data_IF_403830289802
#
_entry.id   IF_403830289802
#
_cell.length_a   1.000
_cell.length_b   1.000
_cell.length_c   1.000
_cell.angle_alpha   90.00
_cell.angle_beta   90.00
_cell.angle_gamma   90.00
#
_symmetry.space_group_name_H-M   'P 1'
#
loop_
_entity.id
_entity.type
_entity.pdbx_description
1 polymer ?
#
# COMPACT_ATOMS: atom_id res chain seq x y z
N UNK A 1 -24.14 21.63 1.95
CA UNK A 1 -23.60 20.31 0.28
C UNK A 1 -23.29 19.49 0.77
N UNK A 2 -25.12 18.86 0.57
CA UNK A 2 -25.22 16.91 0.74
C UNK A 2 -26.29 17.20 -0.17
N UNK A 3 -26.15 16.21 -1.44
CA UNK A 3 -27.01 16.13 -2.55
C UNK A 3 -25.71 15.44 -3.44
N UNK A 4 -25.25 14.30 -3.79
CA UNK A 4 -25.06 13.68 -4.68
C UNK A 4 -24.98 12.01 -4.36
N UNK A 5 -26.09 11.39 -3.89
CA UNK A 5 -26.20 9.94 -3.64
C UNK A 5 -27.85 9.56 -4.30
N UNK A 6 -27.48 9.90 -5.96
CA UNK A 6 -28.18 8.88 -6.65
C UNK A 6 -28.18 7.51 -6.47
N UNK A 7 -28.70 6.44 -5.61
CA UNK A 7 -29.04 5.21 -6.05
C UNK A 7 -28.91 4.68 -7.06
N UNK A 8 -27.43 4.47 -7.29
CA UNK A 8 -27.07 3.59 -8.82
C UNK A 8 -26.45 2.01 -8.42
N UNK A 9 -27.02 1.14 -8.36
CA UNK A 9 -25.90 -0.13 -7.96
C UNK A 9 -24.77 -0.18 -8.47
N UNK A 10 -23.65 -0.64 -7.95
CA UNK A 10 -22.43 -1.09 -8.39
C UNK A 10 -21.16 0.21 -8.01
N UNK A 11 -22.04 1.17 -7.13
CA UNK A 11 -21.19 2.88 -6.90
C UNK A 11 -20.71 2.09 -5.25
N UNK A 12 -19.60 2.57 -5.12
CA UNK A 12 -18.31 2.49 -3.45
C UNK A 12 -17.43 3.29 -3.35
N UNK A 13 -17.35 4.07 -2.00
CA UNK A 13 -17.19 4.90 -1.60
C UNK A 13 -15.56 4.34 -1.34
N UNK A 14 -14.76 4.61 -1.42
CA UNK A 14 -13.32 4.24 -0.73
C UNK A 14 -12.59 5.24 0.07
N UNK A 15 -12.15 4.59 1.47
CA UNK A 15 -11.32 5.79 1.87
C UNK A 15 -10.62 4.80 2.47
N UNK A 16 -8.97 5.21 1.67
CA UNK A 16 -7.62 5.03 2.32
C UNK A 16 -7.29 5.95 3.35
N UNK A 17 -6.25 5.40 4.94
CA UNK A 17 -5.78 6.05 5.63
C UNK A 17 -4.14 4.91 6.45
N UNK A 18 -3.87 5.40 7.16
CA UNK A 18 -2.55 4.61 7.75
C UNK A 18 -2.91 4.33 9.01
N UNK A 19 -3.39 2.99 9.35
CA UNK A 19 -3.53 2.72 11.04
C UNK A 19 -2.28 2.95 11.65
N UNK A 20 -1.96 4.10 11.81
CA UNK A 20 -0.47 4.37 12.42
C UNK A 20 -1.00 4.40 14.21
N UNK A 21 0.07 3.43 15.46
CA UNK A 21 -0.35 3.62 16.34
C UNK A 21 0.27 4.71 16.94
N UNK A 22 -0.03 5.62 18.33
CA UNK A 22 0.80 6.19 18.74
C UNK A 22 0.11 7.79 18.83
N UNK A 23 0.64 8.79 19.21
CA UNK A 23 0.38 9.77 19.22
C UNK A 23 0.97 10.63 17.97
N UNK A 24 1.65 10.28 17.13
CA UNK A 24 2.49 10.58 15.81
C UNK A 24 1.94 9.53 14.66
N UNK A 25 1.48 10.01 13.90
CA UNK A 25 0.46 9.87 12.47
C UNK A 25 1.68 9.65 11.59
N UNK A 26 2.62 10.63 11.71
CA UNK A 26 3.28 11.02 10.55
C UNK A 26 5.26 10.54 10.34
N UNK A 27 4.70 9.08 11.06
CA UNK A 27 6.26 8.50 10.98
C UNK A 27 6.74 8.31 9.65
N UNK A 28 8.04 8.45 9.61
CA UNK A 28 8.77 8.67 8.24
C UNK A 28 8.65 6.88 7.09
N UNK A 29 8.62 7.57 6.40
CA UNK A 29 7.76 6.32 5.36
C UNK A 29 6.42 6.47 4.90
N UNK A 30 5.85 6.49 5.98
CA UNK A 30 4.19 6.99 5.63
C UNK A 30 3.63 7.44 4.31
N UNK A 31 4.11 8.61 3.72
CA UNK A 31 3.90 9.63 2.94
C UNK A 31 3.61 8.38 1.84
N UNK A 32 5.04 7.87 1.78
CA UNK A 32 5.54 7.12 0.70
C UNK A 32 4.39 5.55 0.58
N UNK A 33 4.30 5.16 1.86
CA UNK A 33 3.85 4.03 1.90
C UNK A 33 1.59 4.21 1.46
N UNK A 34 1.64 5.00 1.21
CA UNK A 34 0.43 5.96 1.36
C UNK A 34 0.05 5.90 -0.43
N UNK A 35 1.04 6.71 -0.53
CA UNK A 35 1.00 6.86 -2.03
C UNK A 35 1.57 5.93 -3.15
N UNK A 36 2.13 4.66 -2.49
CA UNK A 36 2.08 3.48 -2.99
C UNK A 36 0.65 2.43 -3.45
N UNK A 37 0.06 2.59 -1.52
CA UNK A 37 -1.23 2.20 -1.69
C UNK A 37 -2.42 2.92 -2.88
N UNK A 38 -1.79 3.78 -2.77
CA UNK A 38 -3.58 5.17 -3.21
C UNK A 38 -2.86 4.48 -4.87
N UNK A 39 -1.71 4.64 -5.30
CA UNK A 39 -1.23 3.75 -6.88
C UNK A 39 -2.07 2.77 -7.57
N UNK A 40 -1.45 1.64 -6.15
CA UNK A 40 -1.90 0.64 -6.18
C UNK A 40 -3.41 -0.03 -6.27
N UNK A 41 -4.20 1.45 -5.53
CA UNK A 41 -5.77 1.25 -4.96
C UNK A 41 -6.15 1.92 -6.77
N UNK A 42 -5.40 2.55 -7.30
CA UNK A 42 -5.87 3.02 -8.65
C UNK A 42 -5.39 2.19 -9.89
N UNK A 43 -4.59 1.35 -9.81
CA UNK A 43 -4.29 0.21 -10.89
C UNK A 43 -5.41 -1.09 -10.67
N UNK A 44 -5.63 -1.51 -9.50
CA UNK A 44 -6.50 -2.82 -9.42
C UNK A 44 -8.14 -2.32 -9.62
N UNK A 45 -8.33 -0.99 -9.58
CA UNK A 45 -9.59 -0.99 -9.84
C UNK A 45 -9.81 0.00 -11.27
N UNK A 46 -8.61 0.39 -12.14
CA UNK A 46 -8.33 0.94 -13.69
C UNK A 46 -9.54 2.09 -13.78
N UNK A 47 -9.79 2.17 -14.58
CA UNK A 47 -10.67 3.19 -15.08
C UNK A 47 -11.81 3.50 -14.56
N UNK A 48 -12.51 2.40 -13.50
CA UNK A 48 -13.44 2.31 -12.69
C UNK A 48 -13.41 3.41 -11.47
N UNK A 49 -12.48 4.15 -11.31
CA UNK A 49 -12.08 4.96 -10.35
C UNK A 49 -12.73 6.48 -11.36
N UNK A 50 -14.39 7.03 -10.64
CA UNK A 50 -14.77 8.28 -11.21
C UNK A 50 -14.03 9.74 -10.57
N UNK A 51 -13.48 9.67 -9.58
CA UNK A 51 -12.64 10.38 -8.76
C UNK A 51 -11.73 10.27 -7.74
N UNK A 52 -10.42 10.79 -7.62
CA UNK A 52 -9.46 10.33 -6.50
C UNK A 52 -9.07 11.72 -5.36
N UNK A 53 -9.04 11.74 -4.35
CA UNK A 53 -8.15 12.78 -3.77
C UNK A 53 -7.27 12.24 -2.66
N UNK A 54 -6.31 12.62 -3.59
CA UNK A 54 -4.37 12.38 -2.79
C UNK A 54 -4.47 12.55 -1.17
N UNK A 55 -3.53 12.59 -0.63
CA UNK A 55 -3.28 12.75 0.97
C UNK A 55 -3.95 14.03 1.14
N UNK A 56 -4.88 14.16 1.99
CA UNK A 56 -5.05 16.04 3.31
C UNK A 56 -3.22 15.54 3.57
N UNK A 57 -3.15 17.34 3.68
CA UNK A 57 -1.85 17.98 3.44
C UNK A 57 -0.90 17.40 4.90
N UNK A 58 0.26 16.99 4.42
CA UNK A 58 1.10 16.58 5.38
C UNK A 58 1.12 16.95 6.73
N UNK A 59 0.56 18.04 7.17
CA UNK A 59 0.66 18.53 8.40
C UNK A 59 -0.36 18.19 9.12
N UNK A 60 -1.34 17.22 8.69
CA UNK A 60 -2.24 16.54 9.41
C UNK A 60 -2.63 15.90 10.95
N UNK A 61 -2.74 16.29 11.61
CA UNK A 61 -2.64 15.19 13.15
C UNK A 61 -2.98 13.74 12.79
N UNK A 62 -3.78 13.73 12.10
CA UNK A 62 -4.47 12.29 11.65
C UNK A 62 -3.63 11.56 10.48
N UNK A 63 -2.63 12.21 9.92
CA UNK A 63 -1.99 11.68 8.65
C UNK A 63 -2.70 11.58 7.67
N UNK A 64 -1.71 10.85 6.88
CA UNK A 64 -1.91 10.67 5.08
C UNK A 64 -3.36 10.02 5.30
N UNK A 65 -4.45 10.30 4.27
CA UNK A 65 -5.96 10.55 4.15
C UNK A 65 -6.36 10.66 2.82
N UNK A 66 -7.23 9.98 2.15
CA UNK A 66 -7.19 9.89 0.84
C UNK A 66 -9.13 9.29 0.72
N UNK A 67 -9.60 9.85 -0.38
CA UNK A 67 -11.37 9.52 -0.85
C UNK A 67 -11.62 8.82 -2.31
N UNK A 68 -11.50 7.49 -2.47
CA UNK A 68 -12.15 7.74 -4.32
C UNK A 68 -13.66 7.22 -4.17
N UNK A 69 -13.86 7.63 -5.07
CA UNK A 69 -15.18 6.62 -6.01
C UNK A 69 -14.69 6.29 -6.89
N UNK A 70 -15.62 4.78 -7.21
CA UNK A 70 -15.48 3.66 -8.30
C UNK A 70 -16.73 3.29 -8.49
N UNK A 71 -16.93 3.02 -9.67
CA UNK A 71 -18.50 2.94 -10.32
C UNK A 71 -17.94 1.23 -10.30
N UNK A 72 -17.77 0.30 -9.09
CA UNK A 72 -17.50 -1.29 -9.14
C UNK A 72 -18.66 -1.71 -7.54
N UNK A 73 -19.25 -2.92 -7.86
CA UNK A 73 -19.06 -3.45 -6.58
C UNK A 73 -18.81 -3.13 -5.31
N UNK A 74 -19.13 -2.57 -4.71
CA UNK A 74 -18.48 -3.04 -2.67
C UNK A 74 -17.87 -3.71 -2.82
N UNK A 75 -18.17 -4.93 -2.64
CA UNK A 75 -17.88 -6.14 -2.39
C UNK A 75 -16.18 -6.54 -2.84
N UNK A 76 -16.24 -6.34 -4.02
CA UNK A 76 -15.57 -6.68 -5.01
C UNK A 76 -14.33 -5.76 -5.00
N UNK A 77 -14.43 -4.18 -4.83
CA UNK A 77 -13.46 -3.19 -3.93
C UNK A 77 -12.93 -3.89 -2.90
N UNK A 78 -13.92 -4.37 -2.14
CA UNK A 78 -13.91 -4.68 -0.87
C UNK A 78 -12.65 -5.78 -0.90
N UNK A 79 -12.39 -6.99 -1.87
CA UNK A 79 -11.88 -7.71 -2.16
C UNK A 79 -10.18 -7.45 -2.57
N UNK A 80 -10.22 -6.30 -3.46
CA UNK A 80 -8.99 -5.73 -3.96
C UNK A 80 -8.50 -5.04 -2.92
N UNK A 81 -9.11 -4.26 -1.86
CA UNK A 81 -8.71 -3.50 -0.85
C UNK A 81 -7.93 -4.55 0.23
N UNK A 82 -8.52 -5.67 0.57
CA UNK A 82 -7.51 -6.62 0.97
C UNK A 82 -6.07 -7.10 0.24
N UNK A 83 -6.47 -7.57 -0.61
CA UNK A 83 -5.47 -7.95 -1.53
C UNK A 83 -4.35 -7.05 -1.33
N UNK A 84 -4.43 -5.78 -1.70
CA UNK A 84 -3.63 -4.25 -1.59
C UNK A 84 -3.01 -4.50 -0.31
N UNK A 85 -3.93 -4.74 1.26
CA UNK A 85 -3.17 -4.95 2.34
C UNK A 85 -2.19 -6.01 2.36
N UNK A 86 -2.61 -6.78 1.60
CA UNK A 86 -1.54 -8.48 2.11
C UNK A 86 -0.49 -8.15 1.21
N UNK A 87 -0.59 -7.38 -0.17
CA UNK A 87 0.35 -7.19 -1.25
C UNK A 87 1.30 -6.34 -1.05
N UNK A 88 1.95 -5.36 -0.83
CA UNK A 88 2.18 -4.20 -0.14
C UNK A 88 2.85 -4.42 0.92
N UNK A 89 4.53 -4.12 0.79
CA UNK A 89 5.10 -4.06 2.38
C UNK A 89 4.55 -2.82 2.76
N UNK A 90 4.79 -3.17 4.27
CA UNK A 90 3.84 -2.09 5.01
C UNK A 90 2.61 -2.54 4.74
N UNK A 91 1.68 -3.04 4.19
CA UNK A 91 0.38 -3.10 3.98
C UNK A 91 -0.71 -3.53 4.99
N UNK A 92 0.21 -3.97 6.17
CA UNK A 92 -0.53 -4.11 7.26
C UNK A 92 -0.96 -2.60 7.93
N UNK A 93 0.01 -1.60 7.66
CA UNK A 93 -0.52 -0.44 8.34
C UNK A 93 -1.62 0.11 7.44
N UNK A 94 -1.98 -0.19 6.31
CA UNK A 94 -3.02 0.41 5.60
C UNK A 94 -4.45 0.09 5.96
N UNK A 95 -5.03 1.12 5.99
CA UNK A 95 -6.81 0.91 6.07
C UNK A 95 -7.47 1.26 5.10
N UNK A 96 -7.87 0.24 4.38
CA UNK A 96 -8.90 0.86 3.39
C UNK A 96 -10.10 0.13 3.25
N UNK A 97 -11.28 1.19 3.88
CA UNK A 97 -12.54 1.16 3.80
C UNK A 97 -13.52 1.55 2.52
N UNK A 98 -14.48 0.35 2.45
CA UNK A 98 -15.04 0.70 1.28
C UNK A 98 -16.58 0.38 1.82
N UNK A 99 -17.30 1.48 1.20
CA UNK A 99 -18.70 1.91 1.71
C UNK A 99 -19.56 1.46 0.51
N UNK A 100 -20.64 0.84 0.36
CA UNK A 100 -21.46 0.75 -0.61
C UNK A 100 -22.39 2.50 -0.47
N UNK A 101 -23.15 2.51 -1.54
CA UNK A 101 -23.88 4.09 -1.78
C UNK A 101 -25.15 4.35 -0.73
N UNK A 102 -25.39 3.21 -0.06
CA UNK A 102 -26.18 3.77 0.90
C UNK A 102 -25.32 4.18 2.47
N UNK A 103 -23.90 4.34 2.15
CA UNK A 103 -23.21 4.68 3.21
C UNK A 103 -22.93 3.12 4.32
N UNK A 104 -23.10 2.31 4.13
CA UNK A 104 -22.52 1.30 4.99
C UNK A 104 -21.20 0.47 4.41
N UNK A 105 -20.48 0.47 5.16
CA UNK A 105 -19.87 -0.03 5.30
C UNK A 105 -19.76 -1.75 4.59
N UNK A 106 -18.67 -2.13 3.90
CA UNK A 106 -18.48 -3.49 3.91
C UNK A 106 -17.05 -3.86 4.64
N UNK A 107 -17.87 -4.48 5.45
CA UNK A 107 -16.54 -4.93 6.91
C UNK A 107 -15.97 -6.43 6.11
N UNK A 108 -14.83 -6.79 6.67
CA UNK A 108 -14.37 -8.02 6.37
C UNK A 108 -15.14 -9.25 6.87
N UNK A 109 -16.18 -9.45 8.02
CA UNK A 109 -17.14 -10.47 8.35
C UNK A 109 -17.81 -10.55 6.84
N UNK A 110 -18.81 -9.37 6.79
CA UNK A 110 -19.56 -9.79 5.26
C UNK A 110 -19.01 -10.30 4.08
N UNK A 111 -17.27 -10.80 4.55
CA UNK A 111 -16.68 -11.41 3.25
C UNK A 111 -16.40 -12.65 3.55
N UNK A 112 -16.63 -12.97 5.07
CA UNK A 112 -15.90 -14.34 5.45
C UNK A 112 -14.75 -13.95 5.73
N UNK A 113 -13.58 -13.40 5.32
CA UNK A 113 -12.54 -12.84 6.15
C UNK A 113 -11.81 -12.88 7.60
N UNK A 114 -11.01 -13.14 7.73
CA UNK A 114 -10.87 -13.21 9.11
C UNK A 114 -10.32 -11.74 10.11
N UNK A 115 -10.50 -11.38 11.20
CA UNK A 115 -10.02 -10.25 11.70
C UNK A 115 -8.58 -9.79 11.23
N UNK A 116 -7.93 -8.53 11.22
CA UNK A 116 -6.40 -8.67 10.94
C UNK A 116 -5.75 -9.02 12.38
N UNK A 117 -4.52 -9.17 12.09
CA UNK A 117 -3.96 -9.97 13.23
C UNK A 117 -3.29 -8.88 13.41
N UNK A 118 -2.59 -9.07 15.35
CA UNK A 118 -1.96 -7.84 15.98
C UNK A 118 -0.46 -7.27 15.33
N UNK A 119 -0.22 -6.20 14.84
CA UNK A 119 1.08 -5.89 14.23
C UNK A 119 2.41 -6.88 15.43
N UNK A 120 1.87 -7.07 16.67
CA UNK A 120 3.06 -7.72 17.47
C UNK A 120 2.93 -9.07 18.13
N UNK A 121 1.67 -9.56 17.57
CA UNK A 121 1.69 -10.86 17.68
C UNK A 121 0.51 -11.84 17.24
N UNK A 122 0.25 -13.01 16.68
CA UNK A 122 -0.48 -13.56 15.61
C UNK A 122 -2.00 -13.13 16.17
N UNK A 123 -2.11 -13.31 17.64
CA UNK A 123 -3.74 -12.63 17.82
C UNK A 123 -4.07 -11.99 17.42
N UNK A 124 -5.71 -11.85 17.18
CA UNK A 124 -6.17 -10.36 16.77
C UNK A 124 -6.16 -9.34 17.16
N UNK A 125 -5.98 -8.28 16.48
CA UNK A 125 -5.73 -7.11 16.77
C UNK A 125 -6.71 -6.52 17.68
N UNK A 126 -8.07 -5.99 17.84
CA UNK A 126 -8.88 -5.69 18.25
C UNK A 126 -9.24 -6.21 20.02
N UNK A 127 -8.66 -7.54 19.87
CA UNK A 127 -8.66 -8.28 20.97
C UNK A 127 -7.26 -7.72 21.96
N UNK A 128 -6.17 -7.05 21.07
CA UNK A 128 -5.08 -6.97 21.93
C UNK A 128 -5.23 -5.70 22.67
N UNK A 129 -5.69 -4.89 21.51
CA UNK A 129 -6.39 -3.84 21.76
C UNK A 129 -6.93 -3.73 23.54
N UNK A 130 -8.06 -4.24 23.39
CA UNK A 130 -9.14 -4.51 24.08
C UNK A 130 -8.22 -5.03 25.69
N UNK A 131 -7.48 -5.87 25.67
CA UNK A 131 -7.05 -6.14 26.81
C UNK A 131 -5.56 -6.33 27.01
N UNK A 132 -5.00 -4.85 26.27
CA UNK A 132 -3.66 -3.82 26.48
C UNK A 132 -2.94 -5.27 26.50
N UNK A 133 -2.57 -5.97 26.11
CA UNK A 133 -1.74 -7.16 25.63
C UNK A 133 -0.11 -6.79 25.37
N UNK A 134 0.21 -5.25 24.95
CA UNK A 134 1.09 -4.68 24.31
C UNK A 134 0.83 -3.34 24.32
N UNK A 135 2.07 -2.77 24.76
CA UNK A 135 2.07 -1.37 25.26
C UNK A 135 2.51 -0.31 23.98
N UNK A 136 2.05 0.80 23.93
CA UNK A 136 1.57 1.41 22.65
C UNK A 136 3.42 1.58 22.51
N UNK A 137 4.59 1.36 23.14
CA UNK A 137 5.58 1.28 22.33
C UNK A 137 5.72 0.25 21.85
N UNK A 138 5.69 -0.94 22.37
CA UNK A 138 5.34 -2.08 21.43
C UNK A 138 5.27 -2.09 19.79
N UNK A 139 3.54 -1.15 19.92
CA UNK A 139 3.05 -1.18 19.09
C UNK A 139 4.10 -0.43 17.94
N UNK A 140 3.46 0.75 18.16
CA UNK A 140 4.55 1.81 17.39
C UNK A 140 5.94 1.05 16.70
N UNK A 141 6.82 0.60 17.99
CA UNK A 141 8.06 -0.49 17.21
C UNK A 141 8.03 -1.41 15.54
N UNK A 142 6.47 -2.08 16.10
CA UNK A 142 6.11 -3.22 15.24
C UNK A 142 5.65 -2.08 13.79
N UNK A 143 5.32 -0.73 14.26
CA UNK A 143 4.84 -0.39 12.42
C UNK A 143 6.29 0.43 11.95
N UNK A 144 6.63 0.79 12.66
CA UNK A 144 8.06 1.77 12.33
C UNK A 144 9.19 0.43 11.46
N UNK A 145 9.71 -0.83 12.16
CA UNK A 145 9.69 -2.36 11.89
C UNK A 145 9.41 -2.26 9.94
N UNK A 146 7.58 -2.40 10.19
CA UNK A 146 7.12 -2.45 8.98
C UNK A 146 7.32 -1.32 7.69
N UNK A 147 7.59 0.08 8.23
CA UNK A 147 8.25 0.68 7.29
C UNK A 147 9.29 1.13 6.73
N UNK A 148 10.26 0.47 7.31
CA UNK A 148 11.20 0.24 7.51
C UNK A 148 11.55 -0.84 6.42
N UNK A 149 11.41 -1.64 7.11
CA UNK A 149 11.41 -3.34 6.28
C UNK A 149 10.92 -2.59 4.51
N UNK A 150 9.84 -2.17 4.21
CA UNK A 150 8.68 -1.96 3.22
C UNK A 150 10.34 -0.80 2.64
N UNK A 151 10.34 0.19 2.97
CA UNK A 151 12.03 1.05 2.40
C UNK A 151 13.39 0.44 2.04
N UNK A 152 13.69 -0.86 3.18
CA UNK A 152 14.78 -1.70 2.18
C UNK A 152 14.37 -2.48 1.34
N UNK A 153 13.17 -3.12 1.37
CA UNK A 153 12.82 -3.62 0.07
C UNK A 153 12.35 -2.87 -1.08
N UNK A 154 11.98 -1.80 -0.89
CA UNK A 154 12.23 -0.77 -2.43
C UNK A 154 13.23 -0.12 -2.47
N UNK A 155 14.34 -0.30 -1.80
CA UNK A 155 16.07 0.41 -1.92
C UNK A 155 16.34 -1.18 -2.25
N UNK A 156 16.58 -2.31 -1.82
CA UNK A 156 16.99 -3.41 -2.90
C UNK A 156 16.19 -3.62 -4.16
N UNK A 157 14.85 -3.34 -4.54
CA UNK A 157 14.53 -3.35 -5.97
C UNK A 157 15.44 -2.54 -6.81
N UNK A 158 15.43 -0.97 -6.37
CA UNK A 158 15.84 -0.07 -6.89
C UNK A 158 17.54 -0.19 -7.92
N UNK A 159 18.32 -0.57 -6.58
CA UNK A 159 19.52 -1.03 -6.73
C UNK A 159 20.15 -2.22 -7.75
N UNK A 160 18.79 -3.34 -7.69
CA UNK A 160 18.63 -4.62 -8.25
C UNK A 160 18.49 -4.23 -9.81
N UNK A 161 17.72 -3.17 -10.03
CA UNK A 161 17.56 -2.69 -11.52
C UNK A 161 17.97 -1.83 -11.66
N UNK A 162 18.85 -1.16 -11.59
CA UNK A 162 19.70 -0.23 -11.48
C UNK A 162 20.76 -0.84 -12.30
N UNK A 163 21.33 -1.71 -11.78
CA UNK A 163 22.45 -2.40 -11.74
C UNK A 163 21.88 -3.45 -13.69
N UNK A 164 20.87 -4.27 -13.21
CA UNK A 164 20.61 -4.59 -14.35
C UNK A 164 20.21 -3.82 -15.75
N UNK A 165 19.76 -2.42 -15.36
CA UNK A 165 19.98 -1.23 -16.78
C UNK A 165 21.29 -0.38 -16.91
N UNK A 166 22.27 -0.60 -15.92
CA UNK A 166 23.58 -0.65 -16.16
C UNK A 166 24.62 -1.57 -17.25
N UNK A 167 23.69 -2.93 -16.82
CA UNK A 167 24.63 -4.02 -17.68
C UNK A 167 24.31 -3.57 -18.80
N UNK A 168 22.77 -3.83 -18.92
CA UNK A 168 21.89 -3.33 -20.59
C UNK A 168 22.86 -1.87 -21.46
N UNK A 169 23.44 -1.40 -20.67
CA UNK A 169 23.48 -0.20 -21.45
C UNK A 169 24.72 -0.56 -22.89
N UNK A 170 24.99 0.18 -23.65
CA UNK A 170 25.74 0.07 -24.62
C UNK A 170 25.87 1.08 -25.67
N UNK A 171 27.43 1.82 -26.07
CA UNK A 171 28.61 0.95 -26.07
C UNK A 171 29.31 1.12 -24.83
N UNK A 172 29.83 0.10 -23.88
CA UNK A 172 30.82 0.01 -22.74
C UNK A 172 32.07 -0.76 -23.04
N UNK A 173 33.35 0.67 -23.79
CA UNK A 173 33.96 0.40 -24.35
C UNK A 173 35.01 -0.33 -22.90
N UNK A 174 35.79 -1.43 -23.76
CA UNK A 174 36.42 -2.37 -22.88
C UNK A 174 35.90 -3.30 -21.82
N UNK A 175 34.36 -2.98 -21.38
CA UNK A 175 33.83 -4.13 -21.04
C UNK A 175 32.77 -4.77 -22.04
N UNK A 176 32.26 -5.83 -21.11
CA UNK A 176 31.10 -7.06 -22.13
C UNK A 176 29.99 -5.99 -22.15
N UNK A 177 29.44 -5.54 -23.43
CA UNK A 177 28.06 -5.34 -23.88
C UNK A 177 27.61 -5.77 -23.99
N UNK A 178 26.33 -5.32 -25.28
CA UNK A 178 25.14 -6.14 -26.26
C UNK A 178 25.54 -6.30 -27.48
N UNK A 179 26.95 -5.28 -27.67
CA UNK A 179 27.83 -5.50 -28.80
C UNK A 179 28.84 -6.61 -28.88
N UNK A 180 29.68 -6.57 -28.68
CA UNK A 180 31.25 -7.16 -27.57
C UNK A 180 31.19 -7.32 -26.25
N UNK A 181 32.11 -8.90 -26.35
CA UNK A 181 32.99 -9.29 -24.94
C UNK A 181 33.59 -8.18 -24.15
N UNK A 182 33.93 -6.43 -24.85
CA UNK A 182 34.81 -5.59 -24.67
C UNK A 182 36.40 -6.34 -24.67
N UNK A 183 36.99 -6.38 -23.64
CA UNK A 183 38.15 -6.93 -23.08
C UNK A 183 38.41 -8.17 -22.56
N UNK A 184 37.33 -9.00 -22.47
CA UNK A 184 36.85 -10.16 -22.04
C UNK A 184 36.78 -11.54 -22.44
N UNK A 185 37.22 -12.17 -23.72
CA UNK A 185 37.11 -13.14 -24.53
C UNK A 185 36.09 -14.35 -23.81
N UNK A 186 36.17 -14.52 -22.65
CA UNK A 186 35.61 -15.70 -21.89
C UNK A 186 33.81 -14.96 -21.01
N UNK A 187 33.68 -13.58 -21.33
CA UNK A 187 32.54 -13.25 -21.28
C UNK A 187 31.67 -12.73 -22.39
N UNK A 188 30.53 -13.11 -21.86
CA UNK A 188 29.51 -12.32 -23.26
C UNK A 188 27.87 -12.28 -21.99
N UNK A 189 27.11 -11.27 -23.15
CA UNK A 189 26.00 -10.58 -22.24
C UNK A 189 25.08 -11.60 -22.31
N UNK A 190 24.18 -12.15 -21.58
CA UNK A 190 22.64 -12.59 -21.44
C UNK A 190 22.29 -12.09 -20.93
N UNK A 191 20.88 -11.75 -21.51
CA UNK A 191 19.90 -11.32 -21.73
C UNK A 191 18.68 -12.15 -20.72
#
# INVERSE_FOLDING_TARGET
>A
MTAVLAHQAGRSVITLSLNIPGPDKNLPGCETLFARAGAALEDALGGAVVAGGGPSRADDLLGPFGIWHAGLDPQSVKRAAVAIEHGLAGGRLLDVDVYDASGRQVDRGSLDLPPRACLVCPEPAHECARLGRHTTEQVVAAARALLTDAFLDALAAALVNGAREELALTPKPGLVDRRDGGSHPDLTFEA
#
